data_IF_030592510607
#
_entry.id   IF_030592510607
#
_cell.length_a   1.000
_cell.length_b   1.000
_cell.length_c   1.000
_cell.angle_alpha   90.00
_cell.angle_beta   90.00
_cell.angle_gamma   90.00
#
_symmetry.space_group_name_H-M   'P 1'
#
loop_
_entity.id
_entity.type
_entity.pdbx_description
1 polymer ?
#
# COMPACT_ATOMS: atom_id res chain seq x y z
N UNK A 1 -16.13 23.85 6.41
CA UNK A 1 -15.48 22.91 6.85
C UNK A 1 -14.11 21.98 6.73
N UNK A 2 -13.64 21.86 7.32
CA UNK A 2 -11.99 21.41 7.59
C UNK A 2 -12.09 19.78 6.55
N UNK A 3 -11.33 19.19 5.55
CA UNK A 3 -10.95 18.29 5.54
C UNK A 3 -10.47 17.43 6.00
N UNK A 4 -10.95 16.06 6.68
CA UNK A 4 -10.28 14.70 7.22
C UNK A 4 -8.94 14.64 6.85
N UNK A 5 -9.32 14.56 5.77
CA UNK A 5 -8.38 13.21 5.25
C UNK A 5 -8.22 14.28 3.22
N UNK A 6 -7.13 14.10 2.73
CA UNK A 6 -6.90 14.50 1.75
C UNK A 6 -6.20 13.76 0.67
N UNK A 7 -6.46 13.52 -0.59
CA UNK A 7 -6.09 13.00 -1.72
C UNK A 7 -4.13 12.88 -1.45
N UNK A 8 -3.35 11.90 -1.57
CA UNK A 8 -2.02 12.23 -2.30
C UNK A 8 -1.38 11.80 -3.39
N UNK A 9 -2.45 10.44 -3.26
CA UNK A 9 -1.13 9.65 -4.70
C UNK A 9 -2.45 8.34 -5.07
N UNK A 10 -2.35 8.45 -6.48
CA UNK A 10 -2.76 7.09 -6.74
C UNK A 10 -1.42 6.72 -7.71
N UNK A 11 -1.61 4.71 -7.23
CA UNK A 11 -0.48 3.80 -8.42
C UNK A 11 -1.06 2.89 -8.15
N UNK A 12 -0.44 1.76 -9.15
CA UNK A 12 -0.24 0.56 -8.79
C UNK A 12 -0.07 0.11 -7.75
N UNK A 13 0.01 -1.45 -7.38
CA UNK A 13 1.05 -2.04 -6.81
C UNK A 13 1.25 -2.74 -7.37
N UNK A 14 2.96 -2.92 -7.37
CA UNK A 14 3.88 -3.31 -8.15
C UNK A 14 4.17 -4.59 -7.24
N UNK A 15 4.57 -5.80 -8.21
CA UNK A 15 5.36 -6.06 -7.63
C UNK A 15 4.50 -7.88 -6.79
N UNK A 16 2.84 -7.43 -7.04
CA UNK A 16 2.14 -8.40 -6.57
C UNK A 16 2.26 -10.04 -6.70
N UNK A 17 2.80 -10.51 -7.98
CA UNK A 17 3.17 -11.89 -7.98
C UNK A 17 4.24 -12.45 -7.25
N UNK A 18 5.00 -11.85 -6.79
CA UNK A 18 6.09 -11.68 -6.26
C UNK A 18 6.19 -12.00 -4.34
N UNK A 19 4.84 -11.62 -4.17
CA UNK A 19 4.30 -11.83 -2.75
C UNK A 19 3.52 -12.20 -2.45
N UNK A 20 2.50 -12.24 -1.35
CA UNK A 20 1.41 -13.14 -0.73
C UNK A 20 -0.13 -12.96 -0.86
N UNK A 21 -0.28 -11.81 -2.08
CA UNK A 21 -1.45 -11.51 -2.77
C UNK A 21 -2.23 -12.56 -2.87
N UNK A 22 -1.71 -13.79 -3.21
CA UNK A 22 -2.60 -14.91 -4.14
C UNK A 22 -3.57 -15.28 -2.69
N UNK A 23 -2.66 -15.45 -1.45
CA UNK A 23 -3.35 -16.60 -0.62
C UNK A 23 -4.60 -15.71 -0.03
N UNK A 24 -4.45 -13.97 -0.07
CA UNK A 24 -5.52 -13.25 0.36
C UNK A 24 -6.89 -12.51 -0.77
N UNK A 25 -6.13 -13.20 -1.56
CA UNK A 25 -6.88 -12.39 -2.88
C UNK A 25 -8.05 -12.71 -2.98
N UNK A 26 -8.82 -13.12 -2.68
CA UNK A 26 -10.84 -13.30 -2.31
C UNK A 26 -10.69 -11.82 -1.26
N UNK A 27 -10.26 -11.42 -0.52
CA UNK A 27 -10.14 -10.54 0.72
C UNK A 27 -9.76 -9.12 -0.15
N UNK A 28 -9.02 -9.24 -0.76
CA UNK A 28 -8.58 -7.90 -1.85
C UNK A 28 -9.07 -6.92 -2.46
N UNK A 29 -10.63 -6.17 -2.53
CA UNK A 29 -11.00 -5.80 -3.03
C UNK A 29 -11.56 -4.19 -3.03
N UNK A 30 -12.53 -3.49 -3.65
CA UNK A 30 -12.22 -2.40 -3.40
C UNK A 30 -12.43 -1.27 -2.51
N UNK A 31 -11.58 -0.51 -1.77
CA UNK A 31 -11.93 -0.32 -0.91
C UNK A 31 -11.74 -0.97 0.61
N UNK A 32 -10.76 -2.39 0.69
CA UNK A 32 -9.91 -2.61 1.52
C UNK A 32 -8.76 -1.78 1.85
N UNK A 33 -8.81 -1.91 2.92
CA UNK A 33 -8.11 -1.01 4.17
C UNK A 33 -6.48 -1.77 3.88
N UNK A 34 -4.79 -0.87 3.59
CA UNK A 34 -3.99 -1.39 3.73
C UNK A 34 -2.91 -0.57 4.71
N UNK A 35 -1.81 -1.48 4.82
CA UNK A 35 -1.00 -0.53 5.65
C UNK A 35 0.66 -0.24 5.20
N UNK A 36 0.85 0.83 5.01
CA UNK A 36 2.21 0.92 4.35
C UNK A 36 3.34 0.88 5.31
N UNK A 37 3.88 0.20 4.63
CA UNK A 37 5.21 -0.24 5.92
C UNK A 37 7.03 0.10 5.13
N UNK A 38 7.58 1.18 5.45
CA UNK A 38 9.08 1.06 4.77
C UNK A 38 9.62 -0.35 5.23
N UNK A 39 10.52 -0.90 4.62
CA UNK A 39 11.48 -2.11 4.10
C UNK A 39 12.45 -1.23 4.25
N UNK A 40 13.33 -1.23 5.02
CA UNK A 40 14.81 -0.89 5.44
C UNK A 40 15.72 -1.92 5.07
N UNK A 41 15.48 -3.14 5.01
CA UNK A 41 16.12 -4.56 4.93
C UNK A 41 16.22 -4.85 2.83
N UNK A 42 15.29 -4.09 2.61
CA UNK A 42 15.43 -4.31 0.70
C UNK A 42 16.90 -3.66 0.29
N UNK A 43 16.87 -5.04 -0.07
CA UNK A 43 18.68 -4.68 -1.40
C UNK A 43 18.31 -4.16 -2.85
N UNK A 44 17.50 -3.86 -3.32
CA UNK A 44 16.69 -3.76 -4.40
C UNK A 44 16.74 -2.10 -4.36
N UNK A 45 16.32 -1.78 -3.40
CA UNK A 45 15.47 -0.35 -3.43
C UNK A 45 15.26 -0.27 -2.24
N UNK A 46 16.41 1.15 -1.64
CA UNK A 46 17.02 2.08 -0.79
C UNK A 46 15.39 2.72 -0.26
N UNK A 47 14.42 2.95 -0.85
CA UNK A 47 13.51 3.45 -0.82
C UNK A 47 12.16 2.73 -0.38
N UNK A 48 12.03 1.29 -0.36
CA UNK A 48 11.07 0.66 -0.59
C UNK A 48 10.05 0.98 0.69
N UNK A 49 8.68 0.93 0.45
CA UNK A 49 7.71 0.70 0.83
C UNK A 49 6.60 -0.24 0.82
N UNK A 50 6.84 -1.39 1.43
CA UNK A 50 6.24 -2.70 1.62
C UNK A 50 3.95 -2.05 1.67
N UNK A 51 3.36 -2.79 1.07
CA UNK A 51 1.98 -2.40 1.26
C UNK A 51 1.60 -4.35 2.09
N UNK A 52 0.54 -3.57 3.04
CA UNK A 52 0.16 -4.79 3.52
C UNK A 52 -0.98 -4.74 4.12
N UNK A 53 -1.49 -5.85 4.05
CA UNK A 53 -2.81 -6.28 3.90
C UNK A 53 -2.44 -6.80 5.53
N UNK A 54 -3.45 -6.62 6.55
CA UNK A 54 -3.47 -7.07 8.24
C UNK A 54 -5.24 -8.12 8.04
N UNK A 55 -5.03 -9.38 8.05
CA UNK A 55 -6.37 -9.99 8.35
C UNK A 55 -6.80 -10.01 9.72
N UNK A 56 -8.26 -9.33 9.99
CA UNK A 56 -8.39 -9.40 11.03
C UNK A 56 -9.42 -10.50 11.74
N UNK A 57 -8.91 -11.32 11.04
CA UNK A 57 -9.51 -12.73 11.02
C UNK A 57 -9.06 -13.63 11.70
N UNK A 58 -7.51 -13.61 11.35
CA UNK A 58 -6.88 -14.57 11.82
C UNK A 58 -5.31 -13.67 12.35
N UNK A 59 -5.68 -12.71 12.39
CA UNK A 59 -4.51 -11.76 12.69
C UNK A 59 -2.81 -11.34 12.33
N UNK A 60 -3.62 -12.56 11.13
CA UNK A 60 -1.74 -12.02 10.23
C UNK A 60 -1.38 -11.10 9.49
N UNK A 61 -0.59 -10.92 9.17
CA UNK A 61 0.09 -9.71 8.52
C UNK A 61 0.44 -10.48 7.17
N UNK A 62 -0.17 -9.75 6.06
CA UNK A 62 0.38 -10.59 4.22
C UNK A 62 1.15 -9.53 3.53
N UNK A 63 2.57 -9.54 2.97
CA UNK A 63 2.61 -8.10 2.19
C UNK A 63 2.80 -8.66 0.45
N UNK A 64 1.52 -7.77 0.10
CA UNK A 64 0.75 -7.91 -0.95
C UNK A 64 1.81 -7.72 -2.06
N UNK A 65 2.23 -6.52 -1.84
CA UNK A 65 3.60 -5.96 -2.90
C UNK A 65 4.04 -4.49 -2.51
N UNK A 66 4.59 -3.93 -3.26
CA UNK A 66 5.12 -2.67 -3.33
C UNK A 66 4.19 -1.10 -3.91
N UNK A 67 4.91 -0.62 -3.19
CA UNK A 67 4.51 1.12 -3.94
C UNK A 67 5.62 1.16 -4.67
N UNK A 68 5.56 1.49 -6.09
CA UNK A 68 6.37 1.46 -7.28
C UNK A 68 7.60 2.48 -7.26
N UNK A 69 8.11 2.12 -7.32
CA UNK A 69 9.94 2.72 -7.05
C UNK A 69 9.73 4.16 -7.44
N UNK A 70 9.43 4.97 -8.51
CA UNK A 70 9.26 5.71 -8.74
C UNK A 70 8.26 6.69 -7.94
N UNK A 71 7.47 6.05 -7.46
CA UNK A 71 6.48 6.73 -6.36
C UNK A 71 6.59 6.67 -5.26
N UNK A 72 7.94 6.36 -4.50
CA UNK A 72 8.03 6.00 -3.45
C UNK A 72 8.67 6.72 -2.31
N UNK A 73 9.80 7.67 -2.93
CA UNK A 73 10.32 8.56 -2.27
C UNK A 73 9.80 9.06 -1.20
N UNK A 74 8.85 10.09 -1.15
CA UNK A 74 8.06 10.79 -0.04
C UNK A 74 7.89 10.04 0.92
N UNK A 75 7.19 9.15 0.76
CA UNK A 75 6.35 7.91 1.41
C UNK A 75 7.07 7.67 2.48
N UNK A 76 8.75 7.07 1.42
CA UNK A 76 9.46 6.59 2.58
C UNK A 76 9.81 6.99 3.72
N UNK A 77 10.46 8.50 3.10
CA UNK A 77 11.15 9.24 3.54
C UNK A 77 10.24 9.95 5.06
N UNK A 78 8.70 10.20 5.10
CA UNK A 78 8.24 10.19 6.28
C UNK A 78 7.58 8.96 6.77
N UNK A 79 7.45 7.92 6.60
CA UNK A 79 7.76 6.22 7.31
C UNK A 79 9.05 6.25 7.87
N UNK A 80 10.14 6.57 7.55
CA UNK A 80 11.56 6.52 8.20
C UNK A 80 11.07 7.35 9.49
N UNK A 81 11.01 8.30 9.32
CA UNK A 81 10.46 9.79 10.42
C UNK A 81 9.61 9.33 11.53
N UNK A 82 8.96 8.27 11.34
CA UNK A 82 8.36 7.57 12.42
C UNK A 82 6.84 7.70 12.15
N UNK A 83 5.93 8.39 11.17
CA UNK A 83 4.72 9.28 11.29
C UNK A 83 4.20 8.26 10.58
N UNK A 84 3.41 7.16 10.85
CA UNK A 84 3.39 5.61 10.45
C UNK A 84 1.81 5.73 10.74
N UNK A 85 1.44 6.84 11.04
CA UNK A 85 -0.53 6.95 11.08
C UNK A 85 -0.64 7.85 10.30
N UNK A 86 0.24 8.73 9.41
CA UNK A 86 -0.06 9.58 8.27
C UNK A 86 -1.04 9.48 7.32
N UNK A 87 -0.91 8.06 6.81
CA UNK A 87 -1.27 7.56 5.17
C UNK A 87 -2.65 6.58 5.69
N UNK A 88 -4.12 6.84 4.73
CA UNK A 88 -4.27 5.71 4.55
C UNK A 88 -4.61 5.39 3.03
N UNK A 89 -4.70 3.82 3.09
CA UNK A 89 -4.05 3.22 1.52
C UNK A 89 -5.39 2.26 1.20
N UNK A 90 -5.73 2.65 0.36
CA UNK A 90 -7.07 1.53 -0.33
C UNK A 90 -6.80 1.31 -1.06
N UNK A 91 -7.73 0.03 -1.32
CA UNK A 91 -7.19 -0.21 -2.71
C UNK A 91 -8.49 0.39 -3.97
N UNK A 92 -8.41 0.57 -4.92
CA UNK A 92 -9.29 1.79 -5.96
C UNK A 92 -9.61 1.45 -6.61
N UNK A 93 -8.80 0.31 -7.37
CA UNK A 93 -9.38 -0.74 -8.48
C UNK A 93 -8.76 -1.95 -8.51
N UNK A 94 -9.26 -3.25 -9.02
CA UNK A 94 -9.10 -4.86 -9.22
C UNK A 94 -9.67 -5.10 -10.32
N UNK A 95 -8.21 -5.31 -11.29
CA UNK A 95 -8.39 -5.74 -12.54
C UNK A 95 -8.31 -7.23 -13.03
N UNK A 96 -8.85 -8.35 -12.19
CA UNK A 96 -7.78 -9.74 -12.75
C UNK A 96 -7.78 -10.25 -13.97
N UNK A 97 -8.28 -9.29 -15.30
CA UNK A 97 -7.98 -9.36 -16.61
C UNK A 97 -6.59 -8.81 -17.10
N UNK A 98 -5.75 -7.62 -16.43
CA UNK A 98 -5.07 -7.06 -16.44
C UNK A 98 -3.56 -8.13 -16.15
N UNK A 99 -2.47 -7.36 -17.08
CA UNK A 99 -1.02 -8.24 -16.52
C UNK A 99 -0.52 -7.52 -14.91
N UNK A 100 -0.12 -8.65 -14.11
CA UNK A 100 -0.13 -9.15 -12.36
C UNK A 100 0.06 -7.63 -12.60
N UNK A 101 1.31 -6.63 -12.82
CA UNK A 101 1.84 -5.11 -12.11
C UNK A 101 0.67 -4.35 -12.19
N UNK A 102 -0.60 -4.56 -12.91
CA UNK A 102 -1.68 -3.62 -13.13
C UNK A 102 -3.05 -4.19 -12.40
N UNK A 103 -3.10 -5.16 -11.59
CA UNK A 103 -4.35 -5.97 -11.65
C UNK A 103 -4.83 -4.96 -10.34
N UNK A 104 -4.11 -4.73 -9.44
CA UNK A 104 -4.75 -3.40 -8.23
C UNK A 104 -3.85 -2.21 -8.34
N UNK A 105 -4.94 -1.18 -8.52
CA UNK A 105 -4.65 0.43 -8.02
C UNK A 105 -4.77 0.08 -6.41
N UNK A 106 -4.48 1.81 -6.20
CA UNK A 106 -4.30 2.51 -4.66
C UNK A 106 -4.27 3.55 -4.72
N UNK A 107 -5.11 4.16 -3.84
CA UNK A 107 -5.58 5.76 -3.46
C UNK A 107 -4.58 5.59 -2.20
N UNK A 108 -4.18 7.18 -2.02
CA UNK A 108 -3.38 7.15 -0.56
C UNK A 108 -3.89 8.41 -0.05
N UNK A 109 -4.30 8.39 0.36
CA UNK A 109 -4.57 9.71 1.14
C UNK A 109 -3.69 10.26 2.74
N UNK A 110 -3.58 11.84 2.75
CA UNK A 110 -3.36 11.78 4.06
C UNK A 110 -4.02 12.60 4.97
N UNK A 111 -4.05 12.02 6.33
CA UNK A 111 -4.90 12.27 7.26
C UNK A 111 -4.74 13.27 8.04
N UNK A 112 -5.86 13.78 8.38
CA UNK A 112 -5.31 14.85 9.54
C UNK A 112 -4.87 14.54 10.86
N UNK A 113 -4.26 15.50 11.10
CA UNK A 113 -3.13 15.33 12.59
C UNK A 113 -3.95 16.02 13.79
N UNK A 114 -4.52 14.81 14.56
CA UNK A 114 -5.47 15.35 15.69
C UNK A 114 -4.40 16.38 16.46
#
# INVERSE_FOLDING_TARGET
MEAKKRFFKDCHLAERKSHDADEVWDKLKVGTLLRLQRDMENRYDTEAVAVMYDDKETEDEYCIGYIPRKENDTIAAILEMGWNNLFECRISKVNPDAHSEYQIHLTIKIKRNK
#
